data_IF_313249445218
#
_entry.id   IF_313249445218
#
_cell.length_a   1.000
_cell.length_b   1.000
_cell.length_c   1.000
_cell.angle_alpha   90.00
_cell.angle_beta   90.00
_cell.angle_gamma   90.00
#
_symmetry.space_group_name_H-M   'P 1'
#
loop_
_entity.id
_entity.type
_entity.pdbx_description
1 polymer ?
#
# COMPACT_ATOMS: atom_id res chain seq x y z
N UNK A 1 -2.12 2.35 14.74
CA UNK A 1 -3.21 3.21 13.54
C UNK A 1 -4.73 3.19 13.62
N UNK A 2 -5.46 4.02 13.65
CA UNK A 2 -6.97 3.53 13.21
C UNK A 2 -7.19 5.06 12.65
N UNK A 3 -8.59 5.33 11.08
CA UNK A 3 -9.03 5.86 10.81
C UNK A 3 -9.94 6.82 11.79
N UNK A 4 -9.68 8.31 12.01
CA UNK A 4 -10.22 8.82 12.71
C UNK A 4 -11.37 9.86 11.74
N UNK A 5 -10.84 10.56 10.44
CA UNK A 5 -12.33 11.33 9.67
C UNK A 5 -11.52 10.84 8.17
N UNK A 6 -12.76 11.16 7.40
CA UNK A 6 -12.64 10.96 5.70
C UNK A 6 -13.58 12.26 5.57
N UNK A 7 -12.86 12.70 4.60
CA UNK A 7 -13.63 13.78 3.80
C UNK A 7 -13.99 13.32 2.51
N UNK A 8 -15.08 13.31 1.74
CA UNK A 8 -15.21 12.95 0.02
C UNK A 8 -15.92 13.93 -0.07
N UNK A 9 -15.20 14.55 -1.91
CA UNK A 9 -15.70 15.46 -2.33
C UNK A 9 -15.71 14.79 -3.98
N UNK A 10 -17.29 15.13 -4.52
CA UNK A 10 -17.08 14.36 -5.81
C UNK A 10 -17.70 13.27 -6.10
N UNK A 11 -17.72 12.53 -5.52
CA UNK A 11 -17.38 11.18 -5.23
C UNK A 11 -18.90 10.01 -5.52
N UNK A 12 -19.04 10.11 -6.64
CA UNK A 12 -20.86 9.24 -6.84
C UNK A 12 -21.96 10.27 -6.44
N UNK A 13 -22.84 9.84 -5.51
CA UNK A 13 -23.89 10.38 -5.18
C UNK A 13 -23.26 11.55 -4.28
N UNK A 14 -21.89 11.85 -3.36
CA UNK A 14 -21.92 12.53 -2.73
C UNK A 14 -20.73 13.92 -3.10
N UNK A 15 -21.36 14.90 -3.52
CA UNK A 15 -21.24 16.13 -3.59
C UNK A 15 -19.79 16.57 -2.54
N UNK A 16 -20.38 17.11 -1.16
CA UNK A 16 -19.20 16.32 -0.31
C UNK A 16 -19.72 15.74 1.02
N UNK A 17 -19.11 15.12 1.74
CA UNK A 17 -19.44 14.70 2.81
C UNK A 17 -17.98 14.49 3.96
N UNK A 18 -18.09 14.51 5.09
CA UNK A 18 -17.19 14.69 6.32
C UNK A 18 -18.06 13.53 7.43
N UNK A 19 -16.97 12.66 7.17
CA UNK A 19 -17.30 11.66 8.12
C UNK A 19 -16.41 11.10 9.80
N UNK A 20 -16.79 11.42 10.95
CA UNK A 20 -15.97 10.95 11.76
C UNK A 20 -16.03 9.83 12.04
N UNK A 21 -14.95 8.59 12.76
CA UNK A 21 -15.07 7.43 13.37
C UNK A 21 -14.30 7.86 14.25
N UNK A 22 -15.07 7.14 15.28
CA UNK A 22 -15.21 5.92 17.03
C UNK A 22 -14.78 4.62 16.89
N UNK A 23 -14.67 4.37 17.54
CA UNK A 23 -14.26 2.76 17.98
C UNK A 23 -15.29 1.76 17.16
N UNK A 24 -16.33 2.12 17.22
CA UNK A 24 -17.97 1.78 16.71
C UNK A 24 -18.87 2.71 15.74
N UNK A 25 -18.58 2.90 14.64
CA UNK A 25 -19.59 3.69 14.06
C UNK A 25 -20.43 3.42 12.87
N UNK A 26 -21.52 3.78 13.19
CA UNK A 26 -22.65 3.14 12.40
C UNK A 26 -23.79 4.29 11.38
N UNK A 27 -23.81 3.67 9.85
CA UNK A 27 -24.04 4.50 9.21
C UNK A 27 -25.83 4.31 8.41
N UNK A 28 -26.42 5.12 8.85
CA UNK A 28 -27.61 4.93 9.28
C UNK A 28 -28.27 6.12 8.24
N UNK A 29 -29.31 5.47 7.04
CA UNK A 29 -30.24 6.44 6.54
C UNK A 29 -31.17 5.54 4.89
N UNK A 30 -31.76 6.32 4.51
CA UNK A 30 -32.63 5.89 3.51
C UNK A 30 -31.91 4.85 2.35
N UNK A 31 -32.26 3.84 1.82
CA UNK A 31 -31.50 3.52 0.65
C UNK A 31 -31.00 4.39 -0.60
N UNK A 32 -29.77 4.26 -1.13
CA UNK A 32 -29.48 4.90 -2.19
C UNK A 32 -28.34 6.42 -1.49
N UNK A 33 -28.86 6.55 -0.31
CA UNK A 33 -28.06 7.69 -0.32
C UNK A 33 -26.59 8.09 0.18
N UNK A 34 -25.95 7.19 -0.06
CA UNK A 34 -24.02 7.13 -0.57
C UNK A 34 -23.49 6.75 0.85
N UNK A 35 -24.41 5.95 1.70
CA UNK A 35 -23.78 4.53 2.75
C UNK A 35 -22.77 3.97 2.06
N UNK A 36 -23.15 3.25 1.07
CA UNK A 36 -21.96 2.08 0.19
C UNK A 36 -20.91 3.18 -0.14
N UNK A 37 -21.27 4.44 -0.75
CA UNK A 37 -19.73 5.30 -1.39
C UNK A 37 -18.80 5.61 -0.02
N UNK A 38 -19.21 5.51 0.78
CA UNK A 38 -18.33 5.97 1.81
C UNK A 38 -17.36 4.60 2.13
N UNK A 39 -17.96 3.60 2.17
CA UNK A 39 -16.93 2.53 2.55
C UNK A 39 -16.22 2.21 1.11
N UNK A 40 -16.87 2.58 -0.11
CA UNK A 40 -16.11 2.51 -1.17
C UNK A 40 -15.14 3.66 -1.50
N UNK A 41 -15.12 5.11 -1.00
CA UNK A 41 -14.26 5.84 -0.61
C UNK A 41 -12.89 5.65 0.04
N UNK A 42 -13.15 4.47 1.08
CA UNK A 42 -11.99 3.95 1.72
C UNK A 42 -11.14 2.74 1.16
N UNK A 43 -12.07 2.02 0.58
CA UNK A 43 -11.38 1.17 -0.64
C UNK A 43 -10.61 2.08 -1.73
N UNK A 44 -11.09 3.04 -2.18
CA UNK A 44 -10.16 3.60 -3.12
C UNK A 44 -9.35 4.26 -2.65
N UNK A 45 -9.32 4.99 -1.29
CA UNK A 45 -7.92 5.67 -0.86
C UNK A 45 -7.36 4.95 -0.68
N UNK A 46 -7.10 3.88 -0.43
CA UNK A 46 -6.18 2.64 0.98
C UNK A 46 -5.85 2.06 -0.72
N UNK A 47 -6.36 1.81 -1.89
CA UNK A 47 -5.94 1.00 -3.21
C UNK A 47 -4.96 2.00 -3.55
N UNK A 48 -3.96 0.61 -4.48
CA UNK A 48 -3.14 1.16 -5.46
C UNK A 48 -3.73 2.22 -6.95
N UNK A 49 -5.28 2.24 -6.64
CA UNK A 49 -5.95 2.49 -8.27
C UNK A 49 -5.36 4.35 -8.84
N UNK A 50 -4.70 4.09 -9.89
CA UNK A 50 -4.19 5.16 -10.78
C UNK A 50 -5.39 5.68 -10.94
N UNK A 51 -6.70 5.71 -11.57
CA UNK A 51 -7.33 6.23 -11.88
C UNK A 51 -9.00 5.61 -11.94
N UNK A 52 -9.83 6.19 -11.87
CA UNK A 52 -11.27 6.01 -11.87
C UNK A 52 -12.03 6.58 -13.08
N UNK A 53 -13.15 5.61 -13.41
CA UNK A 53 -14.01 5.57 -14.35
C UNK A 53 -15.24 7.03 -14.32
N UNK A 54 -15.11 7.83 -15.54
CA UNK A 54 -16.46 8.94 -15.39
C UNK A 54 -17.43 8.42 -14.35
N UNK A 55 -18.41 7.38 -14.40
CA UNK A 55 -19.80 7.23 -13.60
C UNK A 55 -18.88 7.51 -12.01
N UNK A 56 -17.88 7.26 -11.62
CA UNK A 56 -17.19 7.29 -10.46
C UNK A 56 -17.57 8.98 -9.78
N UNK A 57 -17.97 10.11 -10.59
CA UNK A 57 -17.62 11.30 -10.45
C UNK A 57 -19.34 11.59 -9.71
N UNK A 58 -19.33 12.54 -9.18
CA UNK A 58 -20.64 13.39 -9.01
C UNK A 58 -21.31 13.79 -10.59
N UNK A 59 -22.12 13.95 -10.05
CA UNK A 59 -23.19 13.88 -11.95
C UNK A 59 -24.09 14.30 -11.39
N UNK A 60 -24.85 15.02 -12.12
CA UNK A 60 -26.33 15.42 -12.34
C UNK A 60 -26.83 15.03 -13.56
N UNK A 61 -28.29 14.76 -13.73
CA UNK A 61 -29.12 15.00 -14.79
C UNK A 61 -28.92 15.96 -15.52
N UNK A 62 -28.89 16.15 -16.57
CA UNK A 62 -29.07 17.14 -17.81
C UNK A 62 -30.84 17.56 -17.91
N UNK A 63 -30.93 18.41 -17.59
CA UNK A 63 -32.73 18.67 -17.91
C UNK A 63 -33.03 18.91 -19.29
N UNK A 64 -32.18 19.27 -20.00
CA UNK A 64 -32.42 19.41 -21.53
C UNK A 64 -32.64 17.85 -22.28
N UNK A 65 -31.43 17.44 -21.64
CA UNK A 65 -30.88 15.65 -22.22
C UNK A 65 -32.08 14.65 -21.97
N UNK A 66 -32.13 14.73 -20.84
CA UNK A 66 -32.08 13.31 -20.05
C UNK A 66 -30.81 12.55 -19.58
N UNK A 67 -29.33 13.16 -19.83
CA UNK A 67 -28.28 12.16 -20.34
C UNK A 67 -27.78 12.89 -18.45
N UNK A 68 -26.88 11.15 -18.00
CA UNK A 68 -26.04 11.80 -17.07
C UNK A 68 -24.57 12.38 -17.16
N UNK A 69 -24.75 13.43 -16.67
CA UNK A 69 -22.93 13.80 -16.82
C UNK A 69 -22.20 14.40 -15.85
N UNK A 70 -21.23 14.26 -15.33
CA UNK A 70 -19.81 14.69 -14.50
C UNK A 70 -20.49 16.20 -14.29
N UNK A 71 -20.58 16.50 -12.84
CA UNK A 71 -20.77 17.92 -12.34
C UNK A 71 -19.65 18.20 -11.82
N UNK A 72 -18.46 17.21 -11.82
CA UNK A 72 -17.22 17.35 -11.42
C UNK A 72 -16.61 16.92 -11.96
N UNK A 73 -15.16 17.28 -12.15
CA UNK A 73 -13.89 16.76 -12.93
C UNK A 73 -13.01 16.67 -12.21
N UNK A 74 -13.02 16.82 -10.94
CA UNK A 74 -12.27 15.93 -9.73
C UNK A 74 -13.34 15.46 -8.56
N UNK A 75 -12.59 14.48 -8.11
CA UNK A 75 -12.84 13.55 -6.78
C UNK A 75 -11.86 13.70 -5.92
N UNK A 76 -11.91 14.40 -4.74
CA UNK A 76 -11.26 14.74 -3.53
C UNK A 76 -11.23 13.31 -2.42
N UNK A 77 -10.50 13.03 -2.22
CA UNK A 77 -11.00 11.88 -0.80
C UNK A 77 -9.63 11.84 -0.08
N UNK A 78 -9.87 12.86 1.32
CA UNK A 78 -8.71 13.05 2.47
C UNK A 78 -9.25 12.23 3.57
N UNK A 79 -8.13 11.71 4.57
CA UNK A 79 -8.52 11.20 5.61
C UNK A 79 -7.48 11.39 6.52
N UNK A 80 -7.72 11.84 7.76
CA UNK A 80 -6.94 11.96 8.66
C UNK A 80 -6.28 9.79 10.22
N UNK A 81 -5.72 9.93 10.04
CA UNK A 81 -5.56 8.49 10.92
C UNK A 81 -4.40 8.97 11.80
N UNK A 82 -5.00 8.33 13.23
CA UNK A 82 -4.55 9.03 14.21
C UNK A 82 -3.73 7.40 14.94
N UNK A 83 -3.08 8.18 16.12
CA UNK A 83 -2.95 6.40 17.21
C UNK A 83 -1.46 5.93 16.20
N UNK A 84 -0.46 6.94 15.34
CA UNK A 84 0.53 5.95 15.07
C UNK A 84 1.66 5.49 15.75
N UNK A 85 1.63 4.40 15.98
CA UNK A 85 3.03 3.80 16.56
C UNK A 85 4.39 5.56 16.58
N UNK A 86 5.18 5.41 18.10
CA UNK A 86 5.99 6.08 18.48
C UNK A 86 7.76 5.81 17.25
N UNK A 87 7.46 4.64 16.75
CA UNK A 87 8.75 4.22 15.89
C UNK A 87 8.08 5.13 14.11
N UNK A 88 7.03 5.62 14.53
CA UNK A 88 6.65 6.24 12.91
C UNK A 88 7.34 7.59 12.79
N UNK A 89 7.91 8.04 12.91
CA UNK A 89 8.83 8.92 13.31
C UNK A 89 10.28 8.70 12.41
N UNK A 90 10.68 7.37 12.16
CA UNK A 90 11.57 6.43 12.15
C UNK A 90 11.29 6.16 10.43
N UNK A 91 10.15 6.17 10.08
CA UNK A 91 9.54 5.81 8.31
C UNK A 91 9.91 6.45 7.86
N UNK A 92 10.62 5.74 6.54
CA UNK A 92 10.85 6.24 5.25
C UNK A 92 10.08 7.38 4.10
N UNK A 93 10.17 8.61 4.69
CA UNK A 93 9.24 9.86 3.75
C UNK A 93 8.13 9.92 5.04
N UNK A 94 8.15 9.88 5.96
CA UNK A 94 7.21 9.98 7.12
C UNK A 94 7.71 11.64 7.48
N UNK A 95 8.90 12.17 8.04
CA UNK A 95 9.62 13.21 8.06
C UNK A 95 8.62 14.63 8.26
N UNK A 96 8.50 15.42 8.92
CA UNK A 96 8.08 16.50 8.16
C UNK A 96 6.38 15.93 8.08
N UNK A 97 5.64 14.87 8.21
CA UNK A 97 4.55 14.35 7.59
C UNK A 97 3.63 13.52 8.55
N UNK A 98 3.97 14.15 10.18
CA UNK A 98 3.88 13.04 11.14
C UNK A 98 3.05 14.71 12.23
N UNK A 99 1.92 14.72 12.60
CA UNK A 99 1.65 15.45 13.35
C UNK A 99 1.31 15.10 14.96
N UNK A 100 0.86 16.27 15.61
CA UNK A 100 0.38 15.65 17.13
C UNK A 100 -1.03 16.28 17.38
N UNK A 101 -1.46 15.56 18.35
CA UNK A 101 -2.77 16.05 18.87
C UNK A 101 -3.19 15.82 20.47
N UNK A 102 -4.38 15.82 21.39
CA UNK A 102 -4.31 15.40 22.30
C UNK A 102 -4.48 14.64 22.17
N UNK A 103 -3.90 13.55 23.11
CA UNK A 103 -4.27 12.05 23.63
C UNK A 103 -5.73 12.13 24.64
N UNK A 104 -6.53 11.04 23.72
CA UNK A 104 -7.67 10.55 24.21
C UNK A 104 -7.56 9.78 25.43
N UNK A 105 -6.54 8.84 25.98
CA UNK A 105 -5.89 7.95 27.10
C UNK A 105 -4.38 7.96 26.94
N UNK A 106 -4.11 6.52 27.92
CA UNK A 106 -2.62 6.70 27.97
C UNK A 106 -1.81 5.55 27.16
N UNK A 107 -3.21 4.86 26.42
CA UNK A 107 -2.27 4.52 24.85
C UNK A 107 -2.63 4.67 23.90
N UNK A 108 -3.02 5.67 23.94
CA UNK A 108 -2.96 6.90 22.66
C UNK A 108 -1.74 7.73 22.49
N UNK A 109 -0.91 7.30 21.19
CA UNK A 109 0.03 7.96 21.23
C UNK A 109 0.23 9.46 21.06
N UNK A 110 -1.14 10.12 20.73
CA UNK A 110 -1.35 11.64 20.43
C UNK A 110 -0.41 11.80 18.47
N UNK A 111 -0.12 11.19 17.91
CA UNK A 111 0.42 11.02 16.61
C UNK A 111 -0.46 10.55 15.56
N UNK A 112 -0.70 11.51 14.42
CA UNK A 112 -1.61 11.88 13.34
C UNK A 112 -0.88 11.45 12.20
N UNK A 113 -1.13 11.54 11.05
CA UNK A 113 -1.14 11.47 9.74
C UNK A 113 -2.44 11.55 9.15
N UNK A 114 -2.46 12.81 7.93
CA UNK A 114 -3.44 13.22 6.90
C UNK A 114 -3.09 12.98 5.49
N UNK A 115 -3.74 11.95 4.76
CA UNK A 115 -3.26 12.10 3.14
C UNK A 115 -4.24 12.28 2.38
N UNK A 116 -4.52 12.58 1.08
CA UNK A 116 -5.65 12.88 0.15
C UNK A 116 -5.29 12.46 -1.18
N UNK A 117 -6.18 11.73 -1.85
CA UNK A 117 -6.41 11.56 -3.12
C UNK A 117 -7.61 12.33 -3.65
N UNK A 118 -6.76 13.05 -5.38
CA UNK A 118 -7.61 13.72 -5.82
C UNK A 118 -7.48 12.89 -7.12
N UNK A 119 -8.28 12.55 -7.47
CA UNK A 119 -8.75 11.79 -8.82
C UNK A 119 -8.96 12.79 -9.90
N UNK A 120 -8.20 13.20 -10.67
CA UNK A 120 -8.96 14.29 -12.05
C UNK A 120 -9.54 13.22 -13.42
N UNK A 121 -10.18 14.19 -14.09
CA UNK A 121 -11.30 12.75 -14.99
C UNK A 121 -9.66 13.24 -16.28
N UNK A 122 -9.27 11.74 -16.77
CA UNK A 122 -8.46 11.35 -17.37
C UNK A 122 -6.60 11.37 -17.46
N UNK A 123 -6.87 12.17 -15.95
CA UNK A 123 -5.49 12.07 -15.54
C UNK A 123 -4.95 11.18 -14.30
N UNK A 124 -3.93 10.32 -14.01
CA UNK A 124 -3.42 9.70 -13.03
C UNK A 124 -3.63 10.47 -11.88
N UNK A 125 -4.07 9.95 -10.58
CA UNK A 125 -4.27 10.19 -9.72
C UNK A 125 -3.08 11.32 -8.85
N UNK A 126 -3.45 12.10 -8.14
CA UNK A 126 -2.27 12.77 -7.48
C UNK A 126 -2.66 12.49 -5.73
N UNK A 127 -1.51 12.06 -5.71
CA UNK A 127 -1.56 11.67 -3.84
C UNK A 127 -0.51 12.66 -3.26
N UNK A 128 -1.32 13.03 -1.83
CA UNK A 128 -0.77 14.44 -1.38
C UNK A 128 -0.70 13.54 0.05
N UNK A 129 0.21 14.07 0.82
CA UNK A 129 0.64 14.19 2.11
C UNK A 129 0.36 15.75 2.79
N UNK A 130 -0.13 15.60 4.26
CA UNK A 130 -0.24 17.03 4.98
C UNK A 130 1.16 17.30 5.47
N UNK A 131 2.33 18.04 5.49
CA UNK A 131 4.07 18.21 5.55
C UNK A 131 3.53 19.40 6.16
N UNK A 132 4.58 19.61 6.86
CA UNK A 132 5.42 20.78 7.37
C UNK A 132 6.32 21.03 6.42
N UNK A 133 6.61 22.30 6.12
CA UNK A 133 6.69 22.99 5.07
C UNK A 133 8.41 22.28 5.46
N UNK A 134 9.15 21.91 4.25
CA UNK A 134 10.54 20.85 4.16
C UNK A 134 11.84 22.22 3.38
N UNK A 135 12.58 22.56 4.15
CA UNK A 135 13.58 23.47 3.90
C UNK A 135 14.70 22.47 3.89
N UNK A 136 15.94 22.24 2.49
CA UNK A 136 16.99 21.64 2.91
C UNK A 136 17.40 22.35 3.54
N UNK A 137 18.24 21.81 4.41
CA UNK A 137 19.52 21.93 5.34
C UNK A 137 20.53 23.16 4.74
N UNK A 138 21.19 24.40 5.36
CA UNK A 138 22.24 24.54 4.88
C UNK A 138 23.06 23.72 5.07
N UNK A 139 23.76 22.67 5.84
CA UNK A 139 24.80 22.47 5.91
C UNK A 139 24.48 21.11 4.66
N UNK A 140 23.62 20.97 3.73
CA UNK A 140 23.46 20.17 2.71
C UNK A 140 23.39 20.84 1.21
N UNK A 141 23.24 22.38 1.30
CA UNK A 141 22.88 23.05 0.17
C UNK A 141 24.24 23.30 -1.13
N UNK A 142 25.03 22.56 -0.64
CA UNK A 142 26.50 22.73 -1.56
C UNK A 142 26.58 21.02 -2.02
N UNK A 143 25.53 20.22 -1.52
CA UNK A 143 26.49 18.97 -1.90
C UNK A 143 25.44 18.97 -3.29
N UNK A 144 26.19 18.41 -3.90
CA UNK A 144 25.61 17.95 -5.42
C UNK A 144 25.37 16.62 -6.20
N UNK A 145 26.39 15.86 -5.67
CA UNK A 145 27.04 14.59 -5.57
C UNK A 145 26.22 13.77 -4.97
N UNK A 146 25.99 12.06 -4.92
CA UNK A 146 25.54 11.31 -3.64
C UNK A 146 26.48 11.11 -2.99
N UNK A 147 27.50 11.17 -3.46
CA UNK A 147 28.73 11.22 -2.56
C UNK A 147 29.02 12.13 -1.40
N UNK A 148 28.39 13.77 -1.95
CA UNK A 148 29.07 14.71 -1.08
C UNK A 148 27.88 14.72 0.24
N UNK A 149 26.78 13.49 0.47
CA UNK A 149 26.22 12.98 1.14
C UNK A 149 26.88 12.89 2.23
N UNK A 150 26.96 11.74 1.89
CA UNK A 150 27.64 10.52 2.12
C UNK A 150 29.02 11.18 2.73
N UNK A 151 29.22 11.75 2.48
CA UNK A 151 30.97 12.80 3.63
C UNK A 151 30.22 13.66 4.31
N UNK A 152 29.04 13.81 4.53
CA UNK A 152 28.21 14.73 5.16
C UNK A 152 27.50 14.14 6.08
N UNK A 153 27.69 12.63 6.43
CA UNK A 153 27.13 11.57 7.50
C UNK A 153 25.89 11.01 7.07
N UNK A 154 25.35 10.89 5.94
CA UNK A 154 23.95 10.62 5.50
C UNK A 154 24.63 8.49 5.31
N UNK A 155 24.03 8.11 5.65
CA UNK A 155 23.82 6.58 5.53
C UNK A 155 24.09 6.14 4.29
N UNK A 156 25.57 5.52 3.66
CA UNK A 156 25.87 5.25 2.41
C UNK A 156 24.63 4.06 2.03
N UNK A 157 24.27 3.19 2.71
CA UNK A 157 23.98 2.26 1.80
C UNK A 157 22.48 2.99 1.77
N UNK A 158 21.64 3.59 2.27
CA UNK A 158 20.37 4.89 1.71
C UNK A 158 21.23 5.29 0.38
N UNK A 159 21.80 6.17 0.46
CA UNK A 159 22.44 7.12 -0.26
C UNK A 159 22.97 5.81 -1.88
N UNK A 160 23.51 4.89 -1.75
CA UNK A 160 23.47 4.04 -2.59
C UNK A 160 22.55 3.16 -3.54
N UNK A 161 21.37 3.16 -2.19
CA UNK A 161 20.02 2.23 -2.95
C UNK A 161 19.25 3.61 -3.78
N UNK A 162 19.56 4.67 -3.63
CA UNK A 162 18.49 5.75 -4.69
C UNK A 162 19.55 6.35 -5.77
N UNK A 163 20.77 6.72 -6.10
CA UNK A 163 21.57 6.87 -6.78
C UNK A 163 23.02 5.93 -6.79
N UNK A 164 22.60 5.31 -7.99
CA UNK A 164 23.49 3.88 -8.87
C UNK A 164 25.22 4.39 -9.10
N UNK A 165 24.99 5.99 -9.32
CA UNK A 165 26.61 6.64 -9.23
C UNK A 165 26.72 7.83 -8.77
N UNK A 166 27.51 7.77 -7.58
CA UNK A 166 27.60 8.58 -6.16
C UNK A 166 28.51 9.66 -7.27
N UNK A 167 29.26 9.85 -7.86
CA UNK A 167 29.82 10.67 -8.35
C UNK A 167 28.97 11.58 -9.37
N UNK A 168 28.52 11.31 -9.95
CA UNK A 168 27.24 11.92 -10.81
C UNK A 168 26.42 12.81 -10.30
N UNK A 169 26.43 14.62 -10.62
CA UNK A 169 25.72 15.16 -10.30
C UNK A 169 23.91 14.92 -10.53
N UNK A 170 23.63 14.85 -9.20
CA UNK A 170 22.18 14.44 -9.06
C UNK A 170 21.10 15.61 -9.87
N UNK A 171 21.21 16.75 -10.16
CA UNK A 171 20.91 17.89 -11.10
C UNK A 171 19.20 18.45 -10.16
N UNK A 172 18.60 19.18 -11.20
CA UNK A 172 17.29 19.48 -10.95
C UNK A 172 16.50 18.78 -11.06
N UNK A 173 15.94 17.78 -11.65
CA UNK A 173 15.11 17.07 -12.72
C UNK A 173 13.98 16.76 -11.58
N UNK A 174 12.62 16.32 -12.08
CA UNK A 174 12.09 15.76 -10.87
C UNK A 174 12.31 14.30 -10.19
N UNK A 175 12.48 13.51 -10.74
CA UNK A 175 13.38 12.07 -10.30
C UNK A 175 14.25 12.21 -9.52
N UNK A 176 15.00 13.19 -10.01
CA UNK A 176 16.11 13.67 -8.89
C UNK A 176 15.69 14.15 -7.68
N UNK A 177 14.65 15.07 -7.59
CA UNK A 177 14.23 15.39 -6.53
C UNK A 177 13.29 14.47 -5.56
N UNK A 178 12.50 13.72 -6.22
CA UNK A 178 11.74 12.61 -5.63
C UNK A 178 12.87 11.68 -4.88
N UNK A 179 14.24 11.45 -5.42
CA UNK A 179 15.35 10.80 -4.62
C UNK A 179 15.65 11.46 -3.22
N UNK A 180 15.92 12.74 -3.43
CA UNK A 180 16.16 13.42 -2.66
C UNK A 180 15.19 13.28 -0.99
N UNK A 181 13.66 13.91 -1.97
CA UNK A 181 12.84 13.93 -0.15
C UNK A 181 12.56 12.45 0.36
N UNK A 182 13.28 11.53 -0.37
CA UNK A 182 13.45 10.15 0.32
C UNK A 182 14.58 9.95 1.57
N UNK A 183 15.30 10.83 1.55
CA UNK A 183 16.20 11.47 2.78
C UNK A 183 16.25 11.89 3.59
N UNK A 184 15.28 11.44 4.63
CA UNK A 184 14.80 12.49 5.48
C UNK A 184 15.63 13.56 6.25
N UNK A 185 16.89 13.07 6.63
CA UNK A 185 17.91 13.69 7.57
C UNK A 185 18.52 14.70 6.78
N UNK A 186 18.57 15.40 5.15
CA UNK A 186 19.07 16.33 4.44
C UNK A 186 18.02 17.61 4.87
N UNK A 187 16.71 17.46 5.29
CA UNK A 187 15.65 18.50 5.78
C UNK A 187 15.71 19.16 6.84
N UNK A 188 15.09 20.05 7.30
CA UNK A 188 14.75 20.64 8.25
C UNK A 188 13.39 21.12 8.01
N UNK A 189 12.35 21.30 9.11
CA UNK A 189 10.89 21.34 9.52
C UNK A 189 10.57 22.74 9.57
N UNK A 190 10.31 23.44 8.89
CA UNK A 190 9.88 25.36 8.96
C UNK A 190 7.79 24.80 9.46
N UNK A 191 7.67 26.36 10.38
CA UNK A 191 6.36 26.30 10.82
C UNK A 191 5.57 25.86 10.18
N UNK A 192 5.14 26.64 8.60
CA UNK A 192 4.11 26.52 7.53
C UNK A 192 3.86 24.61 7.44
N UNK A 193 2.28 25.02 7.55
CA UNK A 193 2.11 23.30 6.39
C UNK A 193 1.36 23.39 5.20
N UNK A 194 2.22 22.65 3.90
CA UNK A 194 2.00 22.39 2.88
C UNK A 194 1.41 21.02 2.71
N UNK A 195 0.46 20.83 1.43
CA UNK A 195 0.44 19.63 0.86
C UNK A 195 1.69 19.27 -0.11
N UNK A 196 2.35 18.50 0.24
CA UNK A 196 3.25 17.20 -0.55
C UNK A 196 3.20 16.30 -1.29
N UNK A 197 2.95 16.77 -2.58
CA UNK A 197 2.78 16.00 -3.63
C UNK A 197 3.46 14.75 -3.82
N UNK A 198 3.57 13.30 -4.06
CA UNK A 198 4.61 12.68 -3.61
C UNK A 198 4.69 12.10 -5.19
N UNK A 199 5.32 12.55 -6.18
CA UNK A 199 5.78 12.77 -7.89
C UNK A 199 5.80 11.65 -8.31
N UNK A 200 5.91 10.27 -7.88
CA UNK A 200 5.67 9.08 -8.48
C UNK A 200 4.87 8.33 -8.02
N UNK A 201 3.39 8.56 -7.63
CA UNK A 201 2.80 8.20 -6.90
C UNK A 201 2.41 7.56 -5.35
N UNK A 202 2.19 6.70 -4.96
CA UNK A 202 2.28 6.65 -3.66
C UNK A 202 3.68 5.60 -3.37
N UNK A 203 4.67 5.54 -2.76
CA UNK A 203 6.10 4.96 -2.62
C UNK A 203 5.26 3.41 -1.47
N UNK A 204 5.39 2.46 -2.27
CA UNK A 204 4.74 1.39 -1.80
C UNK A 204 5.00 0.82 -0.21
N UNK A 205 6.36 1.34 0.38
CA UNK A 205 6.46 1.61 1.52
C UNK A 205 5.59 2.51 2.23
N UNK A 206 4.73 3.10 1.63
CA UNK A 206 3.62 4.31 2.66
C UNK A 206 3.03 3.85 2.77
N UNK A 207 2.10 3.51 1.84
CA UNK A 207 0.82 2.44 1.95
C UNK A 207 1.16 1.31 2.29
N UNK A 208 2.47 0.28 2.26
CA UNK A 208 2.24 -0.48 3.52
C UNK A 208 2.13 0.07 5.15
N UNK A 209 2.48 1.16 5.08
CA UNK A 209 2.25 1.53 6.80
C UNK A 209 0.84 2.30 6.99
N UNK A 210 0.02 2.30 6.09
CA UNK A 210 -1.11 2.62 6.40
C UNK A 210 -2.26 1.57 6.96
N UNK A 211 -3.39 1.76 7.29
CA UNK A 211 -4.51 0.41 7.78
C UNK A 211 -4.94 -0.36 6.61
N UNK A 212 -4.96 -1.55 6.40
CA UNK A 212 -5.50 -2.65 5.51
C UNK A 212 -6.67 -2.01 5.67
N UNK A 213 -7.65 -1.90 4.42
CA UNK A 213 -9.49 -1.84 4.77
C UNK A 213 -10.10 -3.34 4.12
N UNK A 214 -11.09 -4.11 4.98
CA UNK A 214 -11.58 -5.41 4.73
C UNK A 214 -12.60 -4.85 4.38
N UNK A 215 -13.46 -4.72 3.79
CA UNK A 215 -14.94 -4.77 3.47
C UNK A 215 -15.49 -5.98 3.15
N UNK A 216 -16.53 -6.43 3.80
CA UNK A 216 -17.60 -7.11 4.46
C UNK A 216 -18.88 -6.96 3.72
N UNK A 217 -19.00 -7.31 2.68
CA UNK A 217 -20.59 -7.11 2.25
C UNK A 217 -21.59 -7.51 2.88
N UNK A 218 -22.84 -7.08 2.87
CA UNK A 218 -24.40 -7.64 3.35
C UNK A 218 -24.61 -8.84 2.74
N UNK A 219 -24.48 -8.82 1.78
CA UNK A 219 -24.70 -10.61 0.87
C UNK A 219 -23.40 -11.52 0.97
N UNK A 220 -23.41 -11.81 2.40
CA UNK A 220 -21.94 -13.08 2.35
C UNK A 220 -22.45 -14.29 2.05
N UNK A 221 -22.79 -14.57 0.30
CA UNK A 221 -22.89 -15.70 -0.43
C UNK A 221 -21.78 -16.17 -0.23
N UNK A 222 -21.98 -17.65 0.06
CA UNK A 222 -20.78 -18.48 0.30
C UNK A 222 -19.91 -18.53 -0.61
N UNK A 223 -19.73 -17.94 -1.77
CA UNK A 223 -18.68 -17.84 -2.77
C UNK A 223 -17.46 -16.70 -1.99
N UNK A 224 -18.27 -15.71 -1.16
CA UNK A 224 -17.18 -14.80 -0.67
C UNK A 224 -16.06 -15.24 0.20
N UNK A 225 -16.96 -16.64 1.23
CA UNK A 225 -16.04 -17.33 2.18
C UNK A 225 -15.40 -18.88 1.55
N UNK A 226 -15.85 -18.80 0.77
CA UNK A 226 -15.60 -20.09 -0.49
C UNK A 226 -14.02 -20.19 -0.87
N UNK A 227 -13.95 -19.13 -1.55
CA UNK A 227 -13.08 -18.71 -2.44
C UNK A 227 -11.52 -18.68 -2.10
N UNK A 228 -10.77 -19.61 -2.71
CA UNK A 228 -9.60 -19.25 -3.18
C UNK A 228 -8.69 -17.47 -3.51
N UNK A 229 -7.86 -17.37 -2.56
CA UNK A 229 -7.04 -16.47 -2.55
C UNK A 229 -7.59 -14.95 -2.17
N UNK A 230 -9.28 -14.96 -2.41
CA UNK A 230 -9.47 -13.77 -2.41
C UNK A 230 -10.82 -13.28 -1.85
N UNK A 231 -11.38 -14.34 -1.02
CA UNK A 231 -12.50 -14.14 -0.51
C UNK A 231 -12.11 -13.41 1.18
N UNK A 232 -13.11 -12.99 1.95
CA UNK A 232 -12.53 -12.56 3.59
C UNK A 232 -11.50 -13.47 4.00
N UNK A 233 -11.83 -14.80 3.49
CA UNK A 233 -11.21 -15.81 4.44
C UNK A 233 -9.63 -16.05 4.23
N UNK A 234 -9.49 -16.20 2.40
CA UNK A 234 -8.61 -16.44 1.58
C UNK A 234 -7.56 -15.12 1.64
N UNK A 235 -7.79 -13.96 1.85
CA UNK A 235 -7.08 -12.70 2.23
C UNK A 235 -6.52 -12.66 3.52
N UNK A 236 -7.45 -12.86 4.71
CA UNK A 236 -7.17 -13.17 5.83
C UNK A 236 -6.38 -13.95 6.58
N UNK A 237 -6.15 -15.22 5.76
CA UNK A 237 -5.16 -16.55 5.66
C UNK A 237 -3.83 -16.10 5.00
N UNK A 238 -4.20 -15.63 3.90
CA UNK A 238 -2.81 -15.02 3.05
C UNK A 238 -1.94 -14.47 3.93
N UNK A 239 -2.65 -13.50 4.60
CA UNK A 239 -2.06 -12.55 5.57
C UNK A 239 -1.32 -12.71 6.71
N UNK A 240 -1.77 -13.96 7.04
CA UNK A 240 -1.33 -14.74 8.14
C UNK A 240 -0.41 -15.80 7.91
N UNK A 241 -0.12 -16.13 6.85
CA UNK A 241 1.15 -16.60 6.44
C UNK A 241 2.33 -15.90 5.79
N UNK A 242 1.71 -14.61 5.35
CA UNK A 242 2.79 -13.20 4.90
C UNK A 242 3.58 -13.55 5.99
N UNK A 243 2.73 -13.18 7.34
CA UNK A 243 3.44 -12.85 8.61
C UNK A 243 4.02 -13.60 9.22
N UNK A 244 3.67 -14.82 9.02
CA UNK A 244 4.24 -16.35 9.45
C UNK A 244 5.86 -16.78 8.68
N UNK A 245 5.94 -16.31 7.28
CA UNK A 245 6.58 -16.41 6.05
C UNK A 245 7.35 -16.04 6.20
N UNK A 246 7.59 -14.80 6.54
CA UNK A 246 8.71 -13.33 6.86
C UNK A 246 9.43 -13.67 8.28
N UNK A 247 9.45 -14.67 8.93
CA UNK A 247 9.97 -14.86 9.94
C UNK A 247 10.36 -16.16 9.96
N UNK A 248 10.51 -16.87 8.74
CA UNK A 248 10.75 -18.62 8.36
C UNK A 248 12.54 -18.65 7.98
N UNK A 249 13.28 -18.98 8.31
CA UNK A 249 14.43 -19.39 7.49
C UNK A 249 14.33 -20.43 6.75
N UNK A 250 13.45 -20.97 6.46
CA UNK A 250 13.00 -21.91 4.81
C UNK A 250 12.75 -21.00 3.88
N UNK A 251 11.80 -20.26 4.24
CA UNK A 251 11.37 -19.05 3.33
C UNK A 251 12.94 -18.14 2.75
N UNK A 252 13.35 -17.52 3.29
CA UNK A 252 14.64 -16.75 3.18
C UNK A 252 15.17 -17.69 2.23
N UNK A 253 15.60 -19.30 2.91
CA UNK A 253 15.97 -20.39 1.68
C UNK A 253 15.42 -20.36 0.47
N UNK A 254 14.20 -20.32 0.39
CA UNK A 254 13.78 -20.59 -1.16
C UNK A 254 13.92 -19.36 -1.60
N UNK A 255 13.89 -18.28 -1.47
CA UNK A 255 14.08 -16.99 -1.52
C UNK A 255 15.37 -17.11 -2.61
N UNK A 256 16.44 -17.34 -1.66
CA UNK A 256 17.44 -17.66 -2.39
C UNK A 256 17.92 -18.10 -3.72
N UNK A 257 17.31 -19.92 -3.18
CA UNK A 257 16.97 -20.66 -4.72
C UNK A 257 15.91 -20.11 -6.12
N UNK A 258 15.27 -19.50 -5.46
CA UNK A 258 14.41 -18.66 -6.53
C UNK A 258 14.90 -17.61 -7.42
N UNK A 259 15.87 -16.48 -6.80
CA UNK A 259 16.90 -15.83 -6.86
C UNK A 259 17.79 -16.45 -8.33
N UNK A 260 18.44 -17.80 -7.63
CA UNK A 260 19.19 -18.16 -8.67
C UNK A 260 18.95 -18.99 -9.82
N UNK A 261 17.57 -19.31 -9.34
CA UNK A 261 16.46 -19.92 -10.79
C UNK A 261 16.44 -18.76 -11.44
N UNK A 262 16.08 -17.72 -10.79
CA UNK A 262 15.84 -16.33 -11.79
C UNK A 262 17.16 -16.15 -13.03
N UNK A 263 18.21 -16.12 -11.72
CA UNK A 263 19.47 -16.23 -12.86
C UNK A 263 19.87 -17.22 -14.16
N UNK A 264 19.66 -18.52 -13.69
CA UNK A 264 19.87 -19.47 -14.66
C UNK A 264 18.45 -19.11 -15.74
N UNK A 265 17.86 -18.47 -15.95
CA UNK A 265 16.37 -18.38 -16.82
C UNK A 265 16.81 -16.98 -17.33
N UNK A 266 17.91 -16.44 -17.07
CA UNK A 266 18.10 -15.04 -18.31
C UNK A 266 18.22 -15.16 -19.67
N UNK A 267 17.75 -14.20 -20.39
CA UNK A 267 17.59 -14.46 -21.89
C UNK A 267 18.95 -13.71 -22.40
N UNK A 268 19.64 -13.14 -21.70
CA UNK A 268 20.75 -12.22 -21.86
C UNK A 268 21.91 -13.03 -22.07
N UNK A 269 21.74 -13.96 -20.70
CA UNK A 269 22.75 -15.58 -20.65
C UNK A 269 23.22 -15.83 -21.62
N UNK A 270 24.20 -15.90 -22.44
CA UNK A 270 24.35 -16.99 -23.76
C UNK A 270 24.97 -18.12 -23.05
N UNK A 271 25.56 -18.54 -22.17
CA UNK A 271 26.34 -19.42 -21.84
C UNK A 271 24.97 -20.14 -21.14
N UNK A 272 23.75 -19.73 -20.74
CA UNK A 272 22.71 -20.34 -20.28
C UNK A 272 22.15 -21.31 -20.74
N UNK A 273 21.21 -22.52 -20.76
CA UNK A 273 21.18 -22.90 -21.42
C UNK A 273 19.54 -22.35 -22.22
N UNK A 274 18.09 -21.37 -21.40
CA UNK A 274 17.64 -20.87 -21.42
C UNK A 274 17.78 -19.64 -22.58
N UNK A 275 19.28 -19.27 -22.40
CA UNK A 275 19.50 -17.86 -23.11
C UNK A 275 19.70 -18.17 -24.74
N UNK A 276 20.58 -19.48 -24.63
CA UNK A 276 20.77 -20.23 -26.20
C UNK A 276 19.52 -20.53 -26.66
N UNK A 277 18.69 -21.45 -26.05
CA UNK A 277 17.05 -21.86 -26.65
C UNK A 277 16.57 -20.17 -27.00
N UNK A 278 16.25 -19.25 -26.44
CA UNK A 278 15.64 -18.03 -26.66
C UNK A 278 16.48 -17.19 -28.12
N UNK A 279 17.85 -17.57 -27.62
CA UNK A 279 18.62 -16.90 -29.36
C UNK A 279 18.75 -18.03 -30.74
N UNK A 280 18.40 -19.39 -30.63
CA UNK A 280 17.84 -19.70 -31.13
C UNK A 280 16.65 -20.04 -31.76
N UNK A 281 15.69 -19.75 -31.00
CA UNK A 281 14.27 -19.34 -31.32
C UNK A 281 13.86 -18.24 -32.42
N UNK A 282 15.27 -16.89 -31.64
CA UNK A 282 15.01 -16.21 -32.54
C UNK A 282 15.40 -15.87 -33.83
N UNK A 283 16.37 -16.99 -33.94
CA UNK A 283 17.49 -17.32 -35.64
C UNK A 283 16.07 -18.05 -36.39
N UNK A 284 15.12 -18.93 -35.78
CA UNK A 284 14.25 -19.42 -36.19
C UNK A 284 13.09 -18.28 -36.75
N UNK A 285 12.90 -17.64 -36.49
CA UNK A 285 12.09 -16.27 -36.00
C UNK A 285 12.53 -15.56 -37.64
N UNK A 286 13.68 -15.10 -37.21
CA UNK A 286 14.56 -14.17 -38.36
C UNK A 286 14.49 -15.01 -39.84
N UNK A 287 13.85 -16.23 -39.96
CA UNK A 287 13.93 -16.98 -41.25
C UNK A 287 12.90 -16.54 -41.84
N UNK A 288 11.87 -16.72 -41.19
CA UNK A 288 10.00 -15.94 -41.35
C UNK A 288 10.02 -14.84 -41.41
N UNK A 289 10.32 -13.73 -40.65
CA UNK A 289 10.06 -12.67 -40.42
C UNK A 289 11.75 -11.81 -40.30
N UNK A 290 12.12 -11.26 -40.88
CA UNK A 290 13.34 -10.97 -40.66
C UNK A 290 13.51 -9.55 -39.90
N UNK A 291 12.20 -9.08 -40.22
CA UNK A 291 12.49 -7.88 -38.86
C UNK A 291 12.26 -8.01 -37.53
N UNK A 292 11.60 -9.50 -37.17
CA UNK A 292 11.06 -9.25 -35.87
C UNK A 292 11.92 -10.69 -34.74
N UNK A 293 12.02 -10.21 -33.24
CA UNK A 293 13.08 -10.83 -32.34
C UNK A 293 11.72 -10.98 -31.25
N UNK A 294 12.35 -12.12 -30.69
CA UNK A 294 11.39 -12.07 -29.35
C UNK A 294 12.41 -12.10 -28.05
N UNK A 295 11.61 -11.25 -27.62
CA UNK A 295 12.38 -10.65 -26.17
C UNK A 295 11.52 -11.29 -25.07
N UNK A 296 11.78 -12.01 -24.43
CA UNK A 296 11.17 -12.97 -23.45
C UNK A 296 11.98 -13.07 -21.81
N UNK A 297 11.21 -12.47 -20.97
CA UNK A 297 11.85 -12.18 -19.35
C UNK A 297 11.06 -12.94 -18.01
N UNK A 298 12.31 -13.52 -17.74
CA UNK A 298 11.65 -14.37 -16.74
C UNK A 298 12.13 -13.72 -15.13
N UNK A 299 11.06 -13.42 -14.46
CA UNK A 299 10.93 -12.60 -13.31
C UNK A 299 10.89 -13.44 -11.84
N UNK A 300 11.22 -14.17 -11.21
CA UNK A 300 11.43 -14.84 -10.07
C UNK A 300 11.83 -14.36 -8.75
N UNK A 301 11.79 -13.11 -8.84
CA UNK A 301 12.56 -12.25 -7.44
C UNK A 301 11.49 -11.92 -6.71
N UNK A 302 10.36 -12.20 -7.28
CA UNK A 302 9.34 -11.58 -5.85
C UNK A 302 8.28 -13.00 -5.71
N UNK A 303 9.10 -13.62 -4.14
CA UNK A 303 8.03 -14.78 -3.85
C UNK A 303 6.84 -14.18 -3.51
N UNK A 304 6.47 -12.89 -3.51
CA UNK A 304 5.13 -12.92 -3.38
C UNK A 304 3.97 -13.20 -4.65
N UNK A 305 4.43 -13.29 -5.66
CA UNK A 305 4.27 -13.95 -7.07
C UNK A 305 4.72 -15.59 -6.88
N UNK A 306 5.90 -16.06 -6.92
CA UNK A 306 6.16 -16.99 -7.24
C UNK A 306 5.62 -18.26 -5.83
N UNK A 307 5.40 -18.29 -4.84
CA UNK A 307 5.09 -18.66 -3.54
C UNK A 307 3.66 -18.54 -2.93
N UNK A 308 2.41 -18.40 -3.45
CA UNK A 308 1.31 -18.10 -3.10
C UNK A 308 0.72 -20.00 -2.68
N UNK A 309 0.20 -19.82 -0.96
CA UNK A 309 -0.21 -20.99 -0.87
C UNK A 309 -1.69 -21.21 -1.21
N UNK A 310 -2.34 -22.19 -1.37
CA UNK A 310 -3.40 -22.91 -1.69
C UNK A 310 -3.64 -23.08 -0.35
N UNK A 311 -5.18 -22.39 -0.06
CA UNK A 311 -6.02 -22.96 0.78
C UNK A 311 -7.12 -23.55 0.93
N UNK A 312 -7.69 -24.61 1.38
CA UNK A 312 -8.29 -25.50 1.54
C UNK A 312 -9.45 -24.97 2.41
N UNK A 313 -10.27 -24.92 2.54
CA UNK A 313 -11.01 -24.43 4.08
C UNK A 313 -12.67 -25.51 4.06
N UNK A 314 -12.34 -26.03 5.12
CA UNK A 314 -13.14 -27.15 5.31
C UNK A 314 -14.05 -26.93 6.83
N UNK A 315 -15.44 -27.23 7.08
CA UNK A 315 -15.74 -27.11 8.38
C UNK A 315 -16.32 -27.96 8.70
N UNK A 316 -16.46 -28.63 9.84
CA UNK A 316 -16.90 -29.98 10.49
C UNK A 316 -17.84 -29.93 11.69
N UNK A 317 -18.84 -30.25 11.96
CA UNK A 317 -19.87 -30.22 13.46
C UNK A 317 -19.59 -32.15 13.23
N UNK A 318 -20.04 -32.83 12.85
CA UNK A 318 -19.50 -34.29 13.08
C UNK A 318 -18.94 -35.15 12.06
N UNK A 319 -18.83 -34.58 10.50
CA UNK A 319 -18.41 -34.59 9.48
C UNK A 319 -17.59 -33.56 8.69
N UNK A 320 -16.62 -33.87 8.26
CA UNK A 320 -15.99 -32.50 7.52
C UNK A 320 -16.32 -32.28 5.83
N UNK A 321 -17.08 -31.12 6.18
CA UNK A 321 -17.34 -30.85 5.01
C UNK A 321 -17.07 -29.20 4.31
N UNK A 322 -17.37 -29.53 2.79
CA UNK A 322 -16.88 -27.87 2.03
C UNK A 322 -17.29 -27.29 2.86
N UNK A 323 -17.82 -25.86 2.39
CA UNK A 323 -18.22 -24.28 3.01
C UNK A 323 -19.49 -24.24 2.46
N UNK A 324 -19.57 -24.63 1.29
CA UNK A 324 -20.94 -24.69 0.26
C UNK A 324 -22.06 -25.51 1.16
N UNK A 325 -21.61 -26.21 1.87
CA UNK A 325 -22.60 -27.36 2.21
C UNK A 325 -22.86 -26.48 3.91
N UNK A 326 -22.40 -25.36 4.44
CA UNK A 326 -22.61 -24.92 5.46
C UNK A 326 -23.73 -23.78 5.45
N UNK A 327 -24.48 -23.85 6.77
CA UNK A 327 -25.95 -22.73 6.24
C UNK A 327 -24.74 -20.97 7.03
N UNK A 328 -25.51 -20.47 6.20
CA UNK A 328 -24.82 -18.79 6.10
C UNK A 328 -24.37 -18.52 7.85
N UNK A 329 -25.16 -18.67 8.35
CA UNK A 329 -24.60 -18.74 10.26
C UNK A 329 -22.87 -19.02 10.66
N UNK A 330 -23.27 -20.45 10.57
CA UNK A 330 -22.14 -21.13 10.46
C UNK A 330 -20.81 -19.94 9.68
N UNK A 331 -21.41 -20.00 8.57
CA UNK A 331 -20.02 -19.66 7.71
C UNK A 331 -19.75 -18.12 8.73
N UNK A 332 -20.43 -16.75 8.53
CA UNK A 332 -20.47 -15.81 9.18
C UNK A 332 -19.46 -15.77 10.59
N UNK A 333 -20.07 -16.70 11.24
CA UNK A 333 -19.32 -16.76 12.03
C UNK A 333 -17.97 -17.13 12.65
N UNK A 334 -17.55 -18.59 11.70
CA UNK A 334 -16.02 -18.82 11.56
C UNK A 334 -15.52 -17.29 10.95
N UNK A 335 -16.06 -16.41 10.04
CA UNK A 335 -15.59 -15.41 9.30
C UNK A 335 -14.80 -14.52 10.60
N UNK A 336 -16.16 -13.61 11.22
CA UNK A 336 -16.27 -13.05 12.52
C UNK A 336 -14.91 -13.84 13.73
N UNK A 337 -15.08 -15.06 13.85
CA UNK A 337 -14.03 -15.69 14.74
C UNK A 337 -12.59 -15.27 13.74
N UNK A 338 -12.41 -15.98 13.36
CA UNK A 338 -10.55 -15.12 12.25
C UNK A 338 -10.15 -14.07 12.40
N UNK A 339 -11.27 -13.34 12.20
CA UNK A 339 -11.08 -11.52 12.09
C UNK A 339 -10.73 -11.25 13.86
N UNK A 340 -11.67 -11.64 14.62
CA UNK A 340 -11.25 -11.69 16.04
C UNK A 340 -10.01 -12.63 16.45
N UNK A 341 -9.46 -13.18 16.06
CA UNK A 341 -8.43 -14.61 16.33
C UNK A 341 -6.84 -13.79 15.94
N UNK A 342 -7.15 -13.20 13.87
CA UNK A 342 -6.24 -12.05 14.00
C UNK A 342 -6.34 -10.62 14.76
N UNK A 343 -7.11 -10.26 14.65
CA UNK A 343 -6.60 -8.60 16.01
C UNK A 343 -5.96 -9.42 17.12
N UNK A 344 -6.23 -10.25 17.80
CA UNK A 344 -5.78 -10.56 19.07
C UNK A 344 -4.48 -11.44 18.73
N UNK A 345 -4.19 -11.92 17.53
CA UNK A 345 -3.24 -12.17 17.29
C UNK A 345 -1.94 -11.21 16.72
N UNK A 346 -2.46 -10.06 16.19
CA UNK A 346 -1.47 -8.59 16.23
C UNK A 346 -1.31 -7.92 17.27
N UNK A 347 -2.39 -7.98 18.07
CA UNK A 347 -2.04 -7.16 19.53
C UNK A 347 -1.05 -8.23 20.48
N UNK A 348 -1.13 -9.16 20.42
CA UNK A 348 -0.19 -10.04 21.36
C UNK A 348 1.45 -9.64 20.33
N UNK A 349 1.44 -9.70 19.15
CA UNK A 349 2.82 -9.19 18.46
C UNK A 349 3.08 -8.00 18.77
N UNK A 350 2.20 -7.24 18.89
CA UNK A 350 2.76 -5.55 19.48
C UNK A 350 3.24 -5.53 20.33
N UNK A 351 2.75 -6.22 21.53
CA UNK A 351 2.77 -6.06 23.25
C UNK A 351 4.15 -6.98 23.08
N UNK A 352 4.27 -8.03 22.59
CA UNK A 352 5.95 -8.41 22.18
C UNK A 352 7.19 -7.53 22.06
N UNK A 353 6.62 -6.97 20.43
CA UNK A 353 7.85 -5.75 20.27
C UNK A 353 7.80 -4.79 21.67
N UNK A 354 6.93 -3.99 22.01
CA UNK A 354 6.92 -3.16 23.19
C UNK A 354 7.40 -3.33 24.60
N UNK A 355 7.76 -4.64 25.07
CA UNK A 355 8.84 -5.35 25.85
C UNK A 355 10.01 -5.37 25.87
N UNK A 356 9.85 -6.11 24.82
CA UNK A 356 11.63 -6.40 24.18
C UNK A 356 11.94 -4.65 23.94
N UNK A 357 11.32 -4.10 23.03
CA UNK A 357 11.87 -2.57 22.98
C UNK A 357 12.44 -1.91 24.73
N UNK A 358 11.43 -1.80 25.60
CA UNK A 358 11.75 -1.91 27.07
C UNK A 358 12.56 -2.62 27.81
N UNK A 359 12.63 -3.52 27.65
CA UNK A 359 13.92 -4.21 28.20
C UNK A 359 15.30 -3.69 27.42
N UNK A 360 15.53 -3.05 26.36
CA UNK A 360 16.68 -2.84 25.69
C UNK A 360 16.81 -1.28 26.27
N UNK A 361 16.22 -0.61 26.22
CA UNK A 361 16.36 0.59 26.97
C UNK A 361 16.46 0.97 28.21
N UNK A 362 16.08 -0.51 29.23
CA UNK A 362 16.59 -0.72 30.86
C UNK A 362 18.45 -1.07 31.14
N UNK A 363 18.74 -1.22 29.90
CA UNK A 363 20.03 -1.72 29.73
C UNK A 363 21.21 -0.77 29.07
N UNK A 364 20.75 -0.04 28.80
CA UNK A 364 22.13 1.35 28.25
C UNK A 364 21.05 2.49 29.93
#
# INVERSE_FOLDING_TARGET
MRLHSLTISGFRRLRSANIMFGDATFLIGANNTGKSTVFKAIELLLSAKKTISSPEYYSVVDDETGETKPAVTEVVIEAEFRNLPTDAYGWRGFKGRIFTYPKEGEDDSGLSVTYRKTFELGKDVRIEFRSKKRELDEAYSDCKTGQDYIDKDIDADLVSSLFSDLSKNIGKSKGALDKLEQMDDIWQLGADETWFQNPGGIPGNVLKMLPRFLLIPADTSISEIEGSTSGVLGKTLNELFEDVREQSDNYQQAQSYLDKLSEELDPEDSDSEFGKMIAELNTILSSVFPDSQLHATADLSDPNKALKPTFTVEMSSNVRTPVTHQGSGMVRSAAFGMLRFRQKWLSKKEDIRHRRQRSRSEHL
#
